data_IF_493871523555
#
_entry.id   IF_493871523555
#
_cell.length_a   1.000
_cell.length_b   1.000
_cell.length_c   1.000
_cell.angle_alpha   90.00
_cell.angle_beta   90.00
_cell.angle_gamma   90.00
#
_symmetry.space_group_name_H-M   'P 1'
#
loop_
_entity.id
_entity.type
_entity.pdbx_description
1 polymer ?
#
# COMPACT_ATOMS: atom_id res chain seq x y z
N UNK A 1 73.71 -25.48 14.79
CA UNK A 1 73.23 -25.35 15.81
C UNK A 1 71.67 -24.73 15.16
N UNK A 2 72.19 -23.40 14.55
CA UNK A 2 70.99 -22.43 13.77
C UNK A 2 70.02 -23.18 13.22
N UNK A 3 70.31 -23.92 12.05
CA UNK A 3 69.48 -24.64 11.41
C UNK A 3 68.43 -25.92 12.00
N UNK A 4 68.73 -26.33 12.92
CA UNK A 4 68.00 -27.67 13.93
C UNK A 4 67.03 -26.25 14.49
N UNK A 5 67.44 -25.30 15.18
CA UNK A 5 66.24 -24.64 15.49
C UNK A 5 65.49 -23.88 14.51
N UNK A 6 65.16 -23.92 13.43
CA UNK A 6 64.30 -23.18 12.51
C UNK A 6 63.95 -24.55 11.89
N UNK A 7 63.89 -25.63 11.77
CA UNK A 7 63.54 -26.64 11.64
C UNK A 7 62.50 -27.05 12.24
N UNK A 8 62.58 -27.18 13.73
CA UNK A 8 62.29 -27.56 15.29
C UNK A 8 60.96 -26.69 15.29
N UNK A 9 60.81 -25.12 14.66
CA UNK A 9 60.00 -24.18 14.89
C UNK A 9 59.04 -24.05 14.04
N UNK A 10 59.79 -24.64 12.41
CA UNK A 10 58.46 -24.74 11.56
C UNK A 10 57.95 -26.09 11.63
N UNK A 11 58.55 -27.28 12.55
CA UNK A 11 57.42 -28.05 12.61
C UNK A 11 56.55 -27.71 14.05
N UNK A 12 56.86 -27.22 14.91
CA UNK A 12 55.54 -26.75 15.57
C UNK A 12 55.17 -26.08 15.28
N UNK A 13 55.08 -25.00 13.83
CA UNK A 13 54.19 -24.58 13.47
C UNK A 13 52.95 -24.91 12.99
N UNK A 14 53.57 -26.19 12.00
CA UNK A 14 52.59 -27.47 11.45
C UNK A 14 52.08 -27.69 12.27
N UNK A 15 52.12 -28.17 13.56
CA UNK A 15 51.16 -29.08 14.17
C UNK A 15 50.52 -28.22 14.95
N UNK A 16 50.56 -26.87 15.38
CA UNK A 16 49.73 -25.93 15.67
C UNK A 16 48.65 -25.41 14.56
N UNK A 17 48.86 -25.26 13.37
CA UNK A 17 48.20 -24.99 12.48
C UNK A 17 47.47 -25.98 11.43
N UNK A 18 47.70 -27.49 12.30
CA UNK A 18 46.82 -28.27 11.89
C UNK A 18 45.16 -28.05 12.66
N UNK A 19 44.28 -27.13 12.01
CA UNK A 19 43.46 -26.95 12.69
C UNK A 19 42.12 -27.48 13.01
N UNK A 20 41.29 -27.33 14.30
CA UNK A 20 40.24 -27.64 14.27
C UNK A 20 39.22 -29.29 13.34
N UNK A 21 39.90 -29.02 12.28
CA UNK A 21 38.97 -29.65 11.17
C UNK A 21 38.38 -31.42 11.50
N UNK A 22 39.34 -31.72 12.81
CA UNK A 22 39.15 -32.85 13.29
C UNK A 22 37.70 -32.92 14.61
N UNK A 23 38.04 -32.28 14.88
CA UNK A 23 36.43 -31.81 15.51
C UNK A 23 35.43 -31.57 15.42
N UNK A 24 35.54 -30.68 13.90
CA UNK A 24 34.12 -30.12 12.84
C UNK A 24 34.31 -30.69 11.97
N UNK A 25 33.28 -30.80 11.15
CA UNK A 25 33.57 -31.44 9.53
C UNK A 25 32.82 -32.14 9.70
N UNK A 26 32.59 -32.71 8.28
CA UNK A 26 31.57 -33.75 7.66
C UNK A 26 32.42 -35.30 8.29
N UNK A 27 33.33 -35.41 8.62
CA UNK A 27 33.58 -36.90 9.25
C UNK A 27 34.60 -36.31 10.80
N UNK A 28 34.27 -35.03 11.19
CA UNK A 28 34.38 -34.66 12.77
C UNK A 28 33.81 -35.23 13.47
N UNK A 29 34.47 -35.42 15.21
CA UNK A 29 33.45 -35.87 16.70
C UNK A 29 31.95 -35.20 16.11
N UNK A 30 31.95 -33.83 15.85
CA UNK A 30 30.92 -33.33 16.18
C UNK A 30 30.58 -32.81 14.18
N UNK A 31 30.16 -34.07 14.02
CA UNK A 31 29.86 -34.08 12.47
C UNK A 31 28.51 -33.31 12.22
N UNK A 32 28.53 -32.67 10.91
CA UNK A 32 27.09 -31.76 10.32
C UNK A 32 26.35 -32.57 10.19
N UNK A 33 25.19 -32.92 10.75
CA UNK A 33 23.58 -34.21 9.54
C UNK A 33 23.28 -33.30 8.94
N UNK A 34 23.41 -32.29 8.48
CA UNK A 34 22.74 -31.09 7.85
C UNK A 34 22.25 -31.43 6.84
N UNK A 35 22.97 -32.82 5.87
CA UNK A 35 22.57 -33.34 4.88
C UNK A 35 22.57 -34.98 4.92
N UNK A 36 22.26 -35.75 6.02
CA UNK A 36 21.81 -36.53 6.10
C UNK A 36 20.33 -36.80 5.78
N UNK A 37 19.11 -36.14 5.72
CA UNK A 37 18.35 -36.49 5.16
C UNK A 37 18.20 -37.02 3.56
N UNK A 38 19.09 -36.48 2.65
CA UNK A 38 19.28 -36.56 1.30
C UNK A 38 19.61 -38.38 1.54
N UNK A 39 20.39 -38.76 2.17
CA UNK A 39 20.53 -40.23 2.48
C UNK A 39 19.28 -41.44 3.13
N UNK A 40 18.13 -40.45 3.54
CA UNK A 40 17.02 -41.03 3.99
C UNK A 40 16.38 -42.09 2.85
N UNK A 41 16.22 -43.91 3.27
CA UNK A 41 15.48 -44.57 2.29
C UNK A 41 13.76 -43.88 2.63
N UNK A 42 12.56 -44.35 1.40
CA UNK A 42 11.20 -44.63 2.44
C UNK A 42 11.42 -45.76 2.23
N UNK A 43 10.75 -46.43 3.50
CA UNK A 43 10.08 -47.66 3.88
C UNK A 43 8.89 -47.90 3.21
N UNK A 44 8.47 -49.04 2.94
CA UNK A 44 7.61 -49.41 2.50
C UNK A 44 6.40 -49.50 3.45
N UNK A 45 4.95 -49.22 2.99
CA UNK A 45 3.70 -49.24 3.93
C UNK A 45 3.91 -50.75 5.09
N UNK A 46 2.99 -49.94 6.15
CA UNK A 46 2.89 -51.60 6.63
C UNK A 46 2.20 -52.56 6.39
N UNK A 47 2.16 -53.30 5.99
CA UNK A 47 0.87 -54.67 5.49
C UNK A 47 0.61 -55.67 6.83
N UNK A 48 -0.88 -55.27 7.13
CA UNK A 48 -1.76 -55.54 7.76
C UNK A 48 -2.07 -57.81 7.53
N UNK A 49 -1.95 -58.34 8.54
CA UNK A 49 -2.76 -59.48 8.28
C UNK A 49 -4.42 -59.87 8.10
N UNK A 50 -4.41 -60.82 7.26
CA UNK A 50 -5.75 -60.58 6.91
C UNK A 50 -7.12 -60.81 7.94
N UNK A 51 -6.63 -61.04 8.88
CA UNK A 51 -7.82 -61.25 10.28
C UNK A 51 -7.70 -60.29 10.62
N UNK A 52 -7.51 -58.74 10.94
CA UNK A 52 -6.94 -57.52 11.44
C UNK A 52 -7.73 -56.14 10.67
N UNK A 53 -9.14 -56.06 10.69
CA UNK A 53 -9.66 -55.20 10.26
C UNK A 53 -9.06 -53.60 11.14
N UNK A 54 -8.02 -53.05 10.58
CA UNK A 54 -7.80 -51.58 11.05
C UNK A 54 -8.60 -50.61 10.38
N UNK A 55 -8.63 -49.70 10.96
CA UNK A 55 -9.07 -48.37 10.80
C UNK A 55 -8.06 -47.50 9.45
N UNK A 56 -9.05 -46.89 8.58
CA UNK A 56 -7.96 -45.74 7.55
C UNK A 56 -6.72 -45.25 8.01
N UNK A 57 -5.78 -45.88 7.80
CA UNK A 57 -4.50 -45.07 8.62
C UNK A 57 -4.56 -43.95 7.06
N UNK A 58 -4.71 -42.46 7.69
CA UNK A 58 -4.85 -41.64 6.73
C UNK A 58 -3.19 -40.70 7.10
N UNK A 59 -2.22 -40.80 6.32
CA UNK A 59 -1.28 -40.19 6.56
C UNK A 59 -1.69 -38.62 7.24
N UNK A 60 -0.64 -38.56 8.22
CA UNK A 60 -1.23 -36.68 9.11
C UNK A 60 -0.32 -36.04 8.12
N UNK A 61 0.75 -36.13 7.53
CA UNK A 61 1.88 -35.28 6.88
C UNK A 61 1.97 -36.32 5.84
N UNK A 62 0.97 -35.60 4.59
CA UNK A 62 1.18 -36.25 3.70
C UNK A 62 2.48 -35.43 2.70
N UNK A 63 3.12 -36.32 1.91
CA UNK A 63 4.27 -35.35 0.79
C UNK A 63 3.59 -35.03 -0.45
N UNK A 64 3.59 -33.99 -1.25
CA UNK A 64 2.93 -33.65 -2.57
C UNK A 64 3.64 -34.90 -3.58
N UNK A 65 3.23 -35.18 -4.41
CA UNK A 65 3.84 -36.64 -4.98
C UNK A 65 4.28 -35.51 -6.48
N UNK A 66 4.32 -34.24 -6.98
CA UNK A 66 4.44 -33.49 -8.40
C UNK A 66 5.39 -32.31 -7.64
N UNK A 67 6.18 -32.78 -7.21
CA UNK A 67 7.76 -31.69 -6.74
C UNK A 67 8.45 -32.38 -7.95
N UNK A 68 9.05 -30.75 -8.80
CA UNK A 68 9.78 -31.16 -9.98
C UNK A 68 10.92 -31.24 -9.05
N UNK A 69 11.97 -32.35 -9.65
CA UNK A 69 13.02 -32.95 -9.08
C UNK A 69 13.63 -31.78 -9.43
N UNK A 70 14.37 -31.78 -7.74
CA UNK A 70 15.60 -30.80 -7.93
C UNK A 70 16.59 -32.10 -7.44
N UNK A 71 17.43 -32.07 -8.49
CA UNK A 71 18.58 -33.36 -9.18
C UNK A 71 20.06 -32.89 -8.65
N UNK A 72 19.82 -32.22 -7.04
CA UNK A 72 20.92 -31.44 -6.08
C UNK A 72 21.49 -33.27 -5.15
N UNK A 73 22.93 -33.52 -5.58
CA UNK A 73 23.34 -34.40 -4.96
C UNK A 73 24.16 -33.62 -4.32
N UNK A 74 24.10 -32.91 -2.90
CA UNK A 74 25.50 -32.94 -2.82
C UNK A 74 25.38 -31.77 -1.60
N UNK A 75 26.60 -30.47 -1.40
CA UNK A 75 26.35 -29.68 -0.49
C UNK A 75 25.34 -28.12 -1.06
N UNK A 76 24.39 -27.65 -0.46
CA UNK A 76 23.64 -26.95 -1.47
C UNK A 76 23.76 -25.62 -0.79
N UNK A 77 24.75 -24.98 -1.33
CA UNK A 77 25.06 -23.36 -1.71
C UNK A 77 23.84 -22.74 -1.31
N UNK A 78 23.26 -22.04 -0.32
CA UNK A 78 22.06 -20.95 -0.44
C UNK A 78 22.42 -19.71 -0.78
N UNK A 79 21.79 -19.60 -1.87
CA UNK A 79 22.22 -17.86 -2.11
C UNK A 79 22.12 -16.74 -1.21
N UNK A 80 22.90 -16.20 -1.39
CA UNK A 80 22.82 -14.45 -0.49
C UNK A 80 21.61 -13.98 -0.83
N UNK A 81 20.27 -13.74 0.17
CA UNK A 81 19.16 -12.75 -0.11
C UNK A 81 19.60 -11.62 -1.19
N UNK A 82 18.74 -11.15 -2.08
CA UNK A 82 19.06 -10.49 -2.76
C UNK A 82 18.97 -9.19 -2.14
N UNK A 83 19.81 -8.14 -2.20
CA UNK A 83 19.43 -6.95 -1.24
C UNK A 83 18.17 -5.98 -1.64
N UNK A 84 17.61 -5.67 -0.98
CA UNK A 84 16.15 -5.11 -0.76
C UNK A 84 16.53 -3.86 -1.57
N UNK A 85 16.42 -3.60 -2.98
CA UNK A 85 16.66 -2.56 -3.63
C UNK A 85 15.05 -1.83 -2.78
N UNK A 86 15.27 -0.48 -1.98
CA UNK A 86 14.63 0.65 -1.81
C UNK A 86 14.42 1.53 -2.72
N UNK A 87 13.69 1.01 -3.55
CA UNK A 87 13.01 1.64 -5.09
C UNK A 87 11.24 1.97 -4.38
N UNK A 88 11.12 2.58 -3.28
CA UNK A 88 10.18 3.30 -2.90
C UNK A 88 10.36 4.73 -3.03
N UNK A 89 10.93 4.93 -4.79
CA UNK A 89 10.47 6.23 -5.35
C UNK A 89 8.59 6.05 -4.66
N UNK A 90 8.45 6.77 -4.23
CA UNK A 90 7.21 7.26 -3.25
C UNK A 90 6.51 8.53 -4.51
N UNK A 91 6.17 8.18 -5.81
CA UNK A 91 6.03 9.14 -6.49
C UNK A 91 4.92 10.20 -6.20
N UNK A 92 5.94 11.04 -5.98
CA UNK A 92 5.40 12.62 -5.51
C UNK A 92 3.86 12.40 -5.85
N UNK A 93 3.57 12.23 -7.45
CA UNK A 93 1.77 11.78 -7.99
C UNK A 93 2.16 10.51 -8.17
N UNK A 94 0.53 10.29 -8.50
CA UNK A 94 0.42 8.98 -8.51
C UNK A 94 -1.30 8.62 -9.12
N UNK A 95 -1.31 8.34 -10.17
CA UNK A 95 -2.95 8.06 -11.04
C UNK A 95 -3.52 7.12 -10.27
N UNK A 96 -4.96 7.63 -9.91
CA UNK A 96 -5.93 6.12 -9.06
C UNK A 96 -7.13 5.80 -9.92
N UNK A 97 -7.25 5.16 -10.36
CA UNK A 97 -8.64 4.36 -11.00
C UNK A 97 -9.99 3.85 -9.98
N UNK A 98 -11.26 3.92 -9.51
CA UNK A 98 -11.87 3.15 -9.23
C UNK A 98 -13.07 3.20 -10.34
N UNK A 99 -13.59 2.34 -10.87
CA UNK A 99 -14.86 1.84 -11.50
C UNK A 99 -14.32 2.95 -12.98
N UNK A 100 -15.26 4.00 -12.97
CA UNK A 100 -15.33 4.67 -14.66
C UNK A 100 -15.05 5.96 -13.80
N UNK A 101 -14.17 6.29 -12.74
CA UNK A 101 -13.66 7.76 -12.21
C UNK A 101 -12.07 7.56 -12.19
N UNK A 102 -11.56 8.00 -12.43
CA UNK A 102 -9.93 8.30 -12.83
C UNK A 102 -9.38 10.04 -11.82
N UNK A 103 -8.32 9.82 -10.72
CA UNK A 103 -8.06 11.34 -10.54
C UNK A 103 -6.43 10.87 -10.04
N UNK A 104 -5.88 12.17 -9.60
CA UNK A 104 -4.35 12.24 -9.29
C UNK A 104 -3.96 12.52 -7.77
N UNK A 105 -3.49 11.58 -7.50
CA UNK A 105 -3.27 11.92 -6.07
C UNK A 105 -1.85 12.79 -6.24
N UNK A 106 -1.97 13.60 -5.31
CA UNK A 106 -0.17 14.00 -5.12
C UNK A 106 -0.30 14.07 -3.57
N UNK A 107 1.33 13.74 -3.25
CA UNK A 107 1.40 13.53 -1.52
C UNK A 107 2.24 15.09 -0.70
N UNK A 108 1.54 16.21 -1.99
CA UNK A 108 1.30 17.82 -1.08
C UNK A 108 -0.01 17.84 -0.96
N UNK A 109 0.41 19.06 0.27
CA UNK A 109 -1.34 19.91 0.42
C UNK A 109 -2.19 20.26 -0.78
N UNK A 110 -2.98 20.85 -1.00
CA UNK A 110 -4.13 21.76 -2.17
C UNK A 110 -3.20 22.90 -2.50
N UNK A 111 -2.79 23.76 -1.60
CA UNK A 111 -1.94 24.92 -1.92
C UNK A 111 -0.72 25.01 -2.73
N UNK A 112 -0.51 23.93 -2.61
CA UNK A 112 1.02 23.46 -3.36
C UNK A 112 0.90 23.35 -4.57
N UNK A 113 -0.17 22.17 -4.53
CA UNK A 113 -0.77 21.62 -5.81
C UNK A 113 -1.28 22.50 -6.97
N UNK A 114 -2.19 23.74 -6.77
CA UNK A 114 -2.74 24.37 -7.12
C UNK A 114 -1.98 25.74 -7.79
N UNK A 115 -1.02 25.63 -7.85
CA UNK A 115 -0.46 26.76 -8.88
C UNK A 115 0.32 25.81 -10.18
N UNK A 116 0.64 24.79 -9.71
CA UNK A 116 1.28 23.96 -10.74
C UNK A 116 -0.14 23.18 -11.19
N UNK A 117 -0.92 22.67 -11.36
CA UNK A 117 -2.22 22.30 -11.86
C UNK A 117 -2.75 23.41 -12.99
N UNK A 118 -2.60 24.79 -12.22
CA UNK A 118 -3.13 25.93 -13.22
C UNK A 118 -2.24 26.52 -14.36
N UNK A 119 -0.92 26.47 -14.04
CA UNK A 119 0.41 26.70 -14.90
C UNK A 119 0.24 25.38 -15.85
N UNK A 120 -0.20 24.60 -15.70
CA UNK A 120 -0.32 23.24 -16.69
C UNK A 120 -1.46 23.58 -17.81
N UNK A 121 -2.37 24.25 -17.25
CA UNK A 121 -3.57 23.87 -18.09
C UNK A 121 -2.83 25.56 -18.87
N UNK A 122 -2.87 26.43 -18.34
CA UNK A 122 -2.61 27.64 -19.36
C UNK A 122 -1.14 27.59 -20.31
N UNK A 123 -0.10 26.90 -19.81
CA UNK A 123 1.11 26.18 -20.49
C UNK A 123 0.27 25.24 -22.02
N UNK A 124 -0.60 24.43 -21.76
CA UNK A 124 -1.28 23.91 -22.08
C UNK A 124 -1.95 24.57 -23.29
N UNK A 125 -1.90 26.20 -23.03
CA UNK A 125 -2.97 27.04 -23.80
C UNK A 125 -4.57 27.10 -23.58
N UNK A 126 -5.23 26.12 -22.34
CA UNK A 126 -6.17 26.40 -22.32
C UNK A 126 -6.67 28.01 -21.25
N UNK A 127 -7.68 28.22 -21.82
CA UNK A 127 -8.00 29.92 -20.93
C UNK A 127 -9.16 29.70 -20.07
N UNK A 128 -8.62 30.03 -18.59
CA UNK A 128 -9.43 29.81 -17.53
C UNK A 128 -10.20 31.31 -17.50
N UNK A 129 -11.45 30.64 -17.22
CA UNK A 129 -12.55 31.88 -17.30
C UNK A 129 -13.21 31.82 -15.55
N UNK A 130 -13.00 30.77 -14.72
CA UNK A 130 -13.64 30.89 -13.92
C UNK A 130 -12.68 29.98 -12.82
N UNK A 131 -12.47 30.58 -12.02
CA UNK A 131 -11.48 30.44 -10.41
C UNK A 131 -11.16 30.99 -9.02
N UNK A 132 -11.80 29.27 -8.69
CA UNK A 132 -12.28 29.76 -6.81
C UNK A 132 -11.18 28.70 -6.07
N UNK A 133 -9.69 29.37 -6.22
CA UNK A 133 -8.64 28.98 -4.87
C UNK A 133 -8.85 28.42 -3.93
N UNK A 134 -10.05 29.35 -3.65
CA UNK A 134 -10.36 28.72 -2.15
C UNK A 134 -11.24 27.50 -1.67
N UNK A 135 -11.20 27.01 -2.94
CA UNK A 135 -12.28 25.90 -2.97
C UNK A 135 -11.47 24.97 -4.14
N UNK A 136 -10.56 25.27 -4.31
CA UNK A 136 -9.93 24.23 -5.34
C UNK A 136 -10.24 23.63 -6.71
N UNK A 137 -10.88 25.08 -7.34
CA UNK A 137 -11.95 24.57 -8.36
C UNK A 137 -11.37 25.85 -9.88
N UNK A 138 -11.19 24.94 -10.62
CA UNK A 138 -11.21 26.08 -12.19
C UNK A 138 -12.03 25.59 -13.44
N UNK A 139 -12.72 26.20 -14.17
CA UNK A 139 -12.41 25.70 -15.22
C UNK A 139 -12.11 27.07 -16.37
N UNK A 140 -11.88 26.12 -17.57
CA UNK A 140 -11.76 26.21 -18.61
C UNK A 140 -12.71 27.33 -19.71
N UNK A 141 -12.24 27.86 -20.66
CA UNK A 141 -13.46 28.54 -21.79
C UNK A 141 -13.42 27.35 -22.66
N UNK A 142 -14.46 28.00 -23.58
CA UNK A 142 -15.00 26.35 -24.86
C UNK A 142 -13.82 26.87 -25.76
N UNK A 143 -13.08 25.81 -26.04
CA UNK A 143 -11.74 26.08 -27.19
C UNK A 143 -12.08 24.78 -27.73
N UNK A 144 -11.39 24.79 -29.15
CA UNK A 144 -10.99 24.33 -29.69
C UNK A 144 -9.50 23.45 -29.38
N UNK A 145 -9.49 22.39 -30.03
CA UNK A 145 -8.46 21.59 -30.43
C UNK A 145 -7.31 22.29 -31.00
N UNK A 146 -7.35 22.59 -31.98
CA UNK A 146 -6.46 23.56 -32.94
C UNK A 146 -6.08 24.73 -32.15
N UNK A 147 -6.89 25.16 -31.21
CA UNK A 147 -6.67 26.70 -30.77
C UNK A 147 -5.75 26.53 -29.16
N UNK A 148 -5.12 25.61 -29.02
CA UNK A 148 -4.41 24.84 -27.99
C UNK A 148 -3.08 25.12 -28.37
N UNK A 149 -2.28 24.55 -27.77
CA UNK A 149 -0.74 24.87 -27.56
C UNK A 149 -0.12 23.61 -28.52
N UNK A 150 0.96 23.66 -29.28
CA UNK A 150 1.16 22.90 -30.18
C UNK A 150 1.85 21.66 -29.60
N UNK A 151 2.41 21.84 -28.42
CA UNK A 151 3.37 20.88 -27.31
C UNK A 151 1.28 19.67 -26.83
N UNK A 152 0.85 20.70 -26.19
CA UNK A 152 -0.25 19.87 -25.59
C UNK A 152 -1.61 19.36 -27.30
N UNK A 153 -1.60 19.71 -28.24
CA UNK A 153 -2.21 19.14 -29.44
C UNK A 153 -1.13 17.56 -29.63
N UNK A 154 0.30 17.74 -29.25
CA UNK A 154 0.98 16.38 -30.48
C UNK A 154 0.46 15.60 -28.92
N UNK A 155 0.39 15.98 -27.39
CA UNK A 155 0.41 15.09 -26.26
C UNK A 155 -1.19 13.95 -26.77
N UNK A 156 -1.78 14.86 -27.00
CA UNK A 156 -3.40 14.12 -27.23
C UNK A 156 -3.39 13.64 -28.29
N UNK A 157 -3.30 14.05 -29.70
CA UNK A 157 -3.50 13.14 -30.39
C UNK A 157 -3.28 11.77 -31.26
N UNK A 158 -1.87 11.68 -30.31
CA UNK A 158 -1.77 10.12 -30.21
C UNK A 158 -2.61 9.54 -29.15
N UNK A 159 -3.50 9.80 -28.07
CA UNK A 159 -3.85 9.18 -27.03
C UNK A 159 -5.59 9.01 -27.39
N UNK A 160 -5.99 10.39 -27.92
CA UNK A 160 -7.27 10.26 -27.88
C UNK A 160 -8.15 10.62 -29.41
N UNK A 161 -8.91 9.14 -29.75
CA UNK A 161 -9.35 9.57 -31.31
C UNK A 161 -10.20 10.42 -31.36
N UNK A 162 -10.68 10.94 -32.68
CA UNK A 162 -11.52 12.01 -32.94
C UNK A 162 -11.39 13.32 -32.59
N UNK A 163 -10.52 13.91 -31.99
CA UNK A 163 -10.05 15.02 -31.63
C UNK A 163 -10.01 15.99 -32.87
N UNK A 164 -11.21 16.85 -33.41
CA UNK A 164 -11.54 17.44 -34.61
C UNK A 164 -11.27 19.39 -34.19
N UNK A 165 -11.41 20.22 -35.22
CA UNK A 165 -12.04 21.05 -35.58
C UNK A 165 -12.93 21.46 -35.04
N UNK A 166 -13.91 20.56 -35.27
CA UNK A 166 -15.07 20.85 -35.11
C UNK A 166 -16.03 20.94 -33.59
N UNK A 167 -15.31 20.44 -32.95
CA UNK A 167 -15.51 20.11 -31.56
C UNK A 167 -15.07 21.51 -30.55
N UNK A 168 -15.90 21.95 -29.81
CA UNK A 168 -15.20 23.33 -28.81
C UNK A 168 -15.19 22.12 -27.23
N UNK A 169 -13.78 21.66 -26.48
CA UNK A 169 -13.99 21.50 -25.59
C UNK A 169 -13.82 22.59 -24.25
N UNK A 170 -14.26 22.77 -23.35
CA UNK A 170 -14.57 23.14 -21.85
C UNK A 170 -13.48 21.82 -20.81
N UNK A 171 -12.62 22.83 -19.85
CA UNK A 171 -12.70 21.39 -18.89
C UNK A 171 -12.73 22.04 -17.40
N UNK A 172 -12.89 20.95 -16.71
CA UNK A 172 -13.84 21.26 -15.03
C UNK A 172 -12.67 20.77 -14.41
N UNK A 173 -11.80 21.70 -13.15
CA UNK A 173 -10.33 20.89 -12.80
C UNK A 173 -11.02 20.99 -11.36
N UNK A 174 -10.82 20.42 -10.28
CA UNK A 174 -11.45 20.47 -8.98
C UNK A 174 -9.90 19.53 -7.76
N UNK A 175 -8.71 20.58 -7.35
CA UNK A 175 -8.67 19.80 -6.29
C UNK A 175 -8.94 20.17 -4.98
N UNK A 176 -8.81 18.75 -4.36
CA UNK A 176 -9.22 18.89 -2.93
C UNK A 176 -8.47 18.05 -1.83
N UNK A 177 -8.36 18.09 -1.09
CA UNK A 177 -7.95 17.50 0.31
C UNK A 177 -8.20 16.17 0.20
N UNK A 178 -6.75 15.16 0.35
CA UNK A 178 -6.88 14.02 0.23
C UNK A 178 -7.79 13.24 1.74
N UNK A 179 -8.17 11.86 1.50
CA UNK A 179 -8.40 10.96 2.34
C UNK A 179 -6.88 11.13 3.08
N UNK A 180 -5.69 10.99 2.57
CA UNK A 180 -4.75 11.18 3.22
C UNK A 180 -4.11 12.67 3.87
N UNK A 181 -3.61 12.41 5.44
CA UNK A 181 -3.05 13.57 5.80
C UNK A 181 -1.85 14.46 4.71
N UNK A 182 -1.58 15.79 4.54
CA UNK A 182 -0.94 16.02 3.47
C UNK A 182 -0.90 16.19 2.30
N UNK A 183 -1.90 15.07 1.69
CA UNK A 183 -2.43 14.63 0.13
C UNK A 183 -3.17 15.67 -0.19
N UNK A 184 -3.24 15.74 -1.36
CA UNK A 184 -4.37 16.70 -2.61
C UNK A 184 -5.11 15.47 -3.35
N UNK A 185 -6.08 15.27 -3.80
CA UNK A 185 -6.67 14.92 -5.12
C UNK A 185 -6.83 15.71 -6.32
N UNK A 186 -6.71 15.49 -7.70
CA UNK A 186 -6.63 16.45 -8.37
C UNK A 186 -7.93 15.31 -9.62
N UNK A 187 -9.07 16.08 -9.81
CA UNK A 187 -10.51 15.95 -10.72
C UNK A 187 -10.35 16.70 -12.05
N UNK A 188 -10.12 16.12 -13.20
CA UNK A 188 -10.55 16.52 -14.59
C UNK A 188 -12.02 15.92 -15.21
N UNK A 189 -12.79 16.84 -15.10
CA UNK A 189 -14.00 16.76 -16.07
C UNK A 189 -14.41 17.02 -17.14
N UNK A 190 -13.86 16.73 -18.67
CA UNK A 190 -14.22 17.83 -19.81
C UNK A 190 -15.72 17.46 -20.14
N UNK A 191 -15.72 18.61 -20.84
CA UNK A 191 -17.24 18.43 -21.62
C UNK A 191 -17.09 18.88 -23.23
N UNK A 192 -17.58 18.56 -24.19
CA UNK A 192 -17.81 18.63 -25.34
C UNK A 192 -18.71 19.03 -26.32
N UNK A 193 -18.77 19.93 -27.25
CA UNK A 193 -19.72 20.89 -27.82
C UNK A 193 -19.50 20.69 -29.34
N UNK A 194 -20.30 21.09 -30.39
CA UNK A 194 -19.97 21.23 -31.72
C UNK A 194 -19.82 22.82 -31.64
N UNK A 195 -18.48 22.70 -32.62
CA UNK A 195 -17.83 23.98 -32.61
C UNK A 195 -18.55 24.86 -33.05
N UNK A 196 -19.29 26.27 -32.34
CA UNK A 196 -19.70 27.46 -32.63
C UNK A 196 -21.24 27.18 -31.95
N UNK A 197 -21.49 25.98 -31.71
CA UNK A 197 -22.68 25.61 -30.52
C UNK A 197 -22.75 26.69 -29.55
N UNK A 198 -23.92 26.99 -28.93
CA UNK A 198 -24.34 28.18 -27.83
C UNK A 198 -24.96 27.26 -26.55
N UNK A 199 -24.69 25.56 -26.92
CA UNK A 199 -24.92 25.02 -25.86
C UNK A 199 -24.64 24.62 -24.66
N UNK A 200 -24.74 25.51 -23.46
CA UNK A 200 -24.36 24.87 -21.82
C UNK A 200 -24.63 23.95 -21.74
N UNK A 201 -23.07 22.60 -22.02
CA UNK A 201 -22.96 21.54 -21.63
C UNK A 201 -22.84 21.15 -19.80
N UNK A 202 -23.68 21.10 -19.10
CA UNK A 202 -23.49 21.42 -17.60
C UNK A 202 -22.02 19.97 -17.28
N UNK A 203 -21.03 20.23 -16.51
CA UNK A 203 -20.10 19.79 -15.77
C UNK A 203 -20.84 17.97 -14.97
N UNK A 204 -20.70 17.14 -15.34
CA UNK A 204 -20.74 16.22 -14.47
C UNK A 204 -19.88 15.45 -13.32
N UNK A 205 -20.86 15.05 -12.48
CA UNK A 205 -19.73 14.49 -11.59
C UNK A 205 -18.84 13.49 -12.15
N UNK A 206 -19.54 12.47 -12.82
CA UNK A 206 -18.40 11.54 -13.63
C UNK A 206 -18.17 11.87 -14.80
N UNK A 207 -16.70 11.60 -15.66
CA UNK A 207 -16.08 11.57 -16.74
C UNK A 207 -17.18 10.98 -17.96
N UNK A 208 -18.04 12.08 -18.66
CA UNK A 208 -18.06 11.33 -20.16
C UNK A 208 -17.15 11.05 -21.08
N UNK A 209 -15.99 12.26 -21.22
CA UNK A 209 -15.13 11.89 -21.63
C UNK A 209 -13.78 11.29 -21.54
N UNK A 210 -14.04 9.86 -20.78
CA UNK A 210 -13.05 8.97 -20.10
C UNK A 210 -11.59 9.30 -20.79
N UNK A 211 -11.25 9.02 -22.36
CA UNK A 211 -10.20 9.23 -22.86
C UNK A 211 -9.41 10.54 -22.44
N UNK A 212 -10.24 11.28 -22.63
CA UNK A 212 -9.61 12.90 -22.78
C UNK A 212 -9.46 13.33 -21.10
N UNK A 213 -10.13 12.82 -20.37
CA UNK A 213 -9.81 13.10 -18.79
C UNK A 213 -8.96 12.62 -18.78
N UNK A 214 -8.67 11.12 -18.68
CA UNK A 214 -7.55 10.66 -18.20
C UNK A 214 -5.99 10.75 -19.25
N UNK A 215 -6.26 10.95 -20.32
CA UNK A 215 -5.12 11.54 -20.98
C UNK A 215 -4.60 12.88 -20.72
N UNK A 216 -5.61 14.14 -20.28
CA UNK A 216 -5.53 15.18 -19.14
C UNK A 216 -4.27 14.90 -17.91
N UNK A 217 -5.01 14.13 -17.06
CA UNK A 217 -4.48 13.75 -16.11
C UNK A 217 -3.00 12.81 -16.20
N UNK A 218 -2.85 11.89 -16.98
CA UNK A 218 -1.33 12.11 -17.09
C UNK A 218 -0.62 12.57 -17.74
N UNK A 219 -0.94 13.80 -18.53
CA UNK A 219 -0.22 14.71 -18.93
C UNK A 219 0.36 15.88 -17.82
N UNK A 220 -1.30 15.96 -16.75
CA UNK A 220 -0.96 16.49 -15.85
C UNK A 220 0.23 16.11 -14.86
N UNK A 221 0.47 14.85 -14.42
CA UNK A 221 1.14 13.91 -13.40
C UNK A 221 2.47 14.24 -14.15
N UNK A 222 2.85 14.17 -15.39
CA UNK A 222 3.82 13.90 -15.82
C UNK A 222 4.59 15.75 -15.82
N UNK A 223 3.57 16.31 -15.59
CA UNK A 223 4.12 17.97 -16.21
C UNK A 223 4.65 18.70 -14.64
N UNK A 224 3.77 18.18 -13.50
CA UNK A 224 3.85 17.89 -11.63
C UNK A 224 5.19 17.48 -11.77
N UNK A 225 5.49 16.31 -12.16
CA UNK A 225 6.90 15.90 -11.42
C UNK A 225 7.87 15.91 -12.08
N UNK A 226 7.42 16.40 -13.08
CA UNK A 226 8.79 17.46 -14.18
C UNK A 226 9.33 18.84 -13.34
N UNK A 227 7.93 19.64 -13.00
CA UNK A 227 8.32 20.61 -12.40
C UNK A 227 8.83 20.46 -10.87
N UNK A 228 8.72 19.67 -10.13
CA UNK A 228 9.42 19.22 -8.64
C UNK A 228 10.60 18.98 -9.22
N UNK A 229 10.88 18.06 -9.96
CA UNK A 229 12.38 17.59 -10.46
C UNK A 229 13.32 18.84 -10.70
N UNK A 230 12.66 20.02 -11.62
CA UNK A 230 13.30 21.04 -11.69
C UNK A 230 13.32 22.54 -10.89
N UNK A 231 13.06 21.95 -9.17
CA UNK A 231 13.36 22.68 -8.27
C UNK A 231 11.88 23.84 -8.07
N UNK A 232 10.90 23.21 -8.82
CA UNK A 232 10.22 24.41 -8.50
C UNK A 232 9.31 24.70 -7.04
N UNK A 233 9.65 26.00 -6.72
CA UNK A 233 9.32 26.69 -5.21
C UNK A 233 7.80 27.02 -5.45
N UNK A 234 7.10 26.39 -4.73
CA UNK A 234 5.68 27.15 -3.99
C UNK A 234 5.88 27.29 -2.79
N UNK A 235 5.08 28.86 -3.28
CA UNK A 235 4.99 29.71 -2.09
C UNK A 235 4.01 28.98 -0.98
N UNK A 236 4.71 28.98 0.52
CA UNK A 236 4.00 28.13 1.75
C UNK A 236 2.72 29.07 2.30
N UNK A 237 3.03 31.01 2.20
CA UNK A 237 2.02 31.53 2.40
C UNK A 237 1.02 31.45 1.68
N UNK A 238 0.41 30.48 0.69
CA UNK A 238 -0.82 30.40 0.23
C UNK A 238 -1.76 29.31 0.95
N UNK A 239 -1.13 29.06 1.75
CA UNK A 239 -1.78 27.39 2.41
C UNK A 239 -2.72 27.78 3.62
N UNK A 240 -2.25 28.83 3.95
CA UNK A 240 -3.47 29.48 5.38
C UNK A 240 -5.34 29.63 4.54
N UNK A 241 -5.40 30.02 3.54
CA UNK A 241 -6.64 30.28 2.99
C UNK A 241 -7.81 29.45 2.02
N UNK A 242 -6.98 27.79 1.89
CA UNK A 242 -7.96 26.62 1.40
C UNK A 242 -8.49 26.22 2.81
N UNK A 243 -9.84 26.63 2.13
CA UNK A 243 -11.38 26.05 3.18
C UNK A 243 -11.82 25.24 2.40
N UNK A 244 -11.20 23.68 2.71
CA UNK A 244 -11.42 22.79 1.65
C UNK A 244 -12.03 21.75 3.16
N UNK A 245 -12.95 21.57 3.71
CA UNK A 245 -13.50 20.57 4.91
C UNK A 245 -13.04 19.35 5.06
N UNK A 246 -12.43 19.17 6.05
CA UNK A 246 -11.76 17.89 6.66
C UNK A 246 -12.46 16.53 5.94
N UNK A 247 -11.83 15.84 5.22
CA UNK A 247 -12.17 14.71 4.82
C UNK A 247 -12.66 13.85 5.97
N UNK A 248 -11.90 13.72 7.09
CA UNK A 248 -11.80 12.56 7.79
C UNK A 248 -12.80 13.15 8.97
N UNK A 249 -13.39 12.67 9.83
CA UNK A 249 -14.13 13.52 10.99
C UNK A 249 -14.36 12.60 11.95
N UNK A 250 -13.69 12.22 13.21
CA UNK A 250 -14.46 11.61 14.32
C UNK A 250 -15.56 11.74 15.28
N UNK A 251 -16.25 11.04 15.37
CA UNK A 251 -17.77 11.76 15.83
C UNK A 251 -18.65 10.40 16.57
N UNK A 252 -19.59 10.67 17.14
CA UNK A 252 -20.58 9.80 17.76
C UNK A 252 -21.42 9.59 17.36
N UNK A 253 -22.14 8.43 16.99
CA UNK A 253 -23.81 8.28 16.72
C UNK A 253 -24.67 8.57 17.89
N UNK A 254 -25.96 8.15 17.47
CA UNK A 254 -26.79 8.93 18.21
C UNK A 254 -27.17 7.78 19.81
N UNK A 255 -26.51 6.77 19.64
CA UNK A 255 -26.47 5.78 20.88
C UNK A 255 -24.84 6.03 21.68
N UNK A 256 -24.07 7.06 21.21
CA UNK A 256 -22.80 7.17 22.14
C UNK A 256 -21.59 6.91 21.47
N UNK A 257 -21.82 5.67 20.41
CA UNK A 257 -20.76 4.84 19.81
C UNK A 257 -20.21 5.88 19.07
N UNK A 258 -18.44 5.71 19.01
CA UNK A 258 -17.67 6.66 18.29
C UNK A 258 -17.38 5.92 16.44
N UNK A 259 -17.23 6.75 16.10
CA UNK A 259 -17.48 6.49 13.99
C UNK A 259 -17.07 7.73 13.66
N UNK A 260 -15.85 6.78 12.76
CA UNK A 260 -15.33 7.79 11.65
C UNK A 260 -15.83 8.07 10.68
N UNK A 261 -16.03 9.52 10.42
CA UNK A 261 -17.29 9.81 8.93
C UNK A 261 -16.24 10.30 7.92
N UNK A 262 -16.08 9.16 6.54
CA UNK A 262 -15.30 9.78 5.71
C UNK A 262 -16.13 10.53 4.56
N UNK A 263 -15.57 11.88 4.03
CA UNK A 263 -15.95 12.47 3.10
C UNK A 263 -16.19 11.91 1.98
N UNK A 264 -16.31 10.69 1.39
CA UNK A 264 -15.64 10.19 0.30
C UNK A 264 -16.55 9.37 0.12
N UNK A 265 -16.16 8.55 -1.35
CA UNK A 265 -16.80 7.14 -1.93
C UNK A 265 -16.33 5.99 -1.59
N UNK A 266 -17.14 4.86 -1.16
CA UNK A 266 -16.95 4.17 -0.89
C UNK A 266 -15.75 3.18 -1.25
N UNK A 267 -15.11 3.39 -2.63
CA UNK A 267 -13.97 2.80 -3.45
C UNK A 267 -12.89 3.54 -2.47
N UNK A 268 -13.26 4.78 -2.29
CA UNK A 268 -11.96 5.24 -1.47
C UNK A 268 -11.73 5.05 -0.06
N UNK A 269 -12.73 4.94 0.52
CA UNK A 269 -12.62 4.91 2.11
C UNK A 269 -12.28 3.09 2.15
N UNK A 270 -12.76 2.53 1.13
CA UNK A 270 -11.67 1.39 1.51
C UNK A 270 -10.81 1.10 1.28
N UNK A 271 -9.75 1.47 -0.03
CA UNK A 271 -8.61 1.62 -0.15
C UNK A 271 -7.70 2.68 0.91
N UNK A 272 -8.21 3.52 1.62
CA UNK A 272 -7.60 4.44 2.82
C UNK A 272 -7.96 3.64 4.34
N UNK A 273 -9.05 2.91 4.01
CA UNK A 273 -9.00 2.11 5.82
C UNK A 273 -8.17 0.78 5.40
N UNK A 274 -8.26 0.35 4.49
CA UNK A 274 -6.92 -0.78 4.16
C UNK A 274 -5.74 -0.25 4.01
N UNK A 275 -5.27 0.39 3.38
CA UNK A 275 -3.88 1.20 4.02
C UNK A 275 -3.80 1.40 5.68
N UNK A 276 -4.82 2.42 5.93
CA UNK A 276 -4.50 2.76 7.44
C UNK A 276 -4.29 1.53 8.14
N UNK A 277 -5.16 0.60 8.27
CA UNK A 277 -4.96 -0.44 9.12
C UNK A 277 -3.71 -1.35 9.12
N UNK A 278 -2.93 -1.09 7.34
CA UNK A 278 -1.64 -1.98 7.59
C UNK A 278 -0.48 -0.81 8.52
N UNK A 279 -0.67 0.16 8.01
CA UNK A 279 0.59 1.41 8.68
C UNK A 279 0.23 1.22 10.10
N UNK A 280 -1.19 1.32 10.56
CA UNK A 280 -1.56 1.27 11.71
C UNK A 280 -0.36 -0.09 12.84
N UNK A 281 0.02 -1.05 11.59
CA UNK A 281 0.47 -2.36 12.37
C UNK A 281 -0.45 -3.43 12.78
N UNK A 282 -2.32 -3.27 12.30
CA UNK A 282 -3.26 -3.63 12.85
C UNK A 282 -3.54 -4.98 11.41
N UNK A 283 -3.13 -6.23 12.35
CA UNK A 283 -3.08 -7.54 11.82
C UNK A 283 -5.02 -7.84 11.02
N UNK A 284 -4.94 -7.76 9.98
CA UNK A 284 -6.00 -7.99 9.12
C UNK A 284 -6.09 -9.83 8.80
N UNK A 285 -7.08 -10.09 9.36
CA UNK A 285 -6.73 -11.64 8.66
C UNK A 285 -7.67 -12.47 7.74
N UNK A 286 -9.11 -11.13 7.31
CA UNK A 286 -9.65 -11.28 6.28
C UNK A 286 -10.29 -10.25 5.69
N UNK A 287 -10.68 -9.68 4.60
CA UNK A 287 -11.31 -9.01 3.66
C UNK A 287 -12.69 -8.91 3.33
N UNK A 288 -13.29 -9.15 3.57
CA UNK A 288 -15.24 -9.14 2.34
C UNK A 288 -15.61 -7.51 1.89
N UNK A 289 -15.27 -7.11 0.82
CA UNK A 289 -15.50 -6.02 0.18
C UNK A 289 -16.94 -5.79 0.03
N UNK A 290 -18.06 -6.71 -0.29
CA UNK A 290 -19.03 -7.02 -0.70
C UNK A 290 -20.21 -6.39 0.64
N UNK A 291 -19.63 -6.71 2.06
CA UNK A 291 -20.08 -6.33 2.96
C UNK A 291 -19.82 -5.51 3.99
N UNK A 292 -18.43 -4.74 3.41
CA UNK A 292 -18.09 -3.60 3.69
C UNK A 292 -16.78 -3.81 5.12
N UNK A 293 -16.97 -5.13 5.35
CA UNK A 293 -15.84 -5.33 6.42
C UNK A 293 -14.35 -6.02 6.28
N UNK A 294 -13.67 -5.36 7.00
CA UNK A 294 -12.02 -5.82 7.32
C UNK A 294 -12.20 -6.65 8.76
N UNK A 295 -11.55 -7.73 8.82
CA UNK A 295 -11.81 -8.41 9.88
C UNK A 295 -10.40 -8.57 10.48
N UNK A 296 -10.25 -7.64 11.97
CA UNK A 296 -9.45 -7.60 12.31
C UNK A 296 -8.78 -8.18 13.52
N UNK A 297 -7.31 -8.34 13.88
CA UNK A 297 -7.04 -8.93 14.98
C UNK A 297 -6.20 -8.16 15.55
N UNK A 298 -6.80 -7.89 17.07
CA UNK A 298 -6.12 -6.98 18.25
C UNK A 298 -5.63 -7.58 19.09
N UNK A 299 -4.46 -8.97 18.73
CA UNK A 299 -3.00 -9.16 18.99
C UNK A 299 -2.34 -8.32 19.55
N UNK A 300 -2.66 -7.42 20.27
CA UNK A 300 -1.53 -6.53 20.93
C UNK A 300 -0.71 -5.45 19.86
N UNK A 301 -1.38 -4.93 19.75
CA UNK A 301 -0.95 -3.42 18.60
C UNK A 301 0.42 -3.09 19.59
N UNK A 302 1.74 -2.70 18.71
CA UNK A 302 2.35 -2.57 19.37
C UNK A 302 2.88 -2.00 20.48
N UNK A 303 3.31 -2.97 21.98
CA UNK A 303 3.72 -2.57 22.96
C UNK A 303 4.84 -1.26 22.83
N UNK A 304 4.03 -0.39 23.26
CA UNK A 304 5.06 1.28 23.23
C UNK A 304 5.32 0.52 25.14
N UNK A 305 6.23 -0.14 24.96
CA UNK A 305 6.97 -0.90 26.50
C UNK A 305 8.37 0.13 26.10
N UNK A 306 7.96 1.39 26.99
CA UNK A 306 9.35 1.86 26.40
C UNK A 306 10.39 1.75 27.74
N UNK A 307 10.39 0.24 28.24
CA UNK A 307 11.25 -0.44 29.29
C UNK A 307 12.18 -1.75 28.35
N UNK A 308 13.21 -1.90 27.91
CA UNK A 308 13.95 -2.88 27.40
C UNK A 308 14.28 -3.65 28.64
N UNK A 309 13.28 -4.73 28.66
CA UNK A 309 13.67 -5.85 29.06
C UNK A 309 14.96 -5.66 29.80
N UNK A 310 15.35 -5.77 31.19
CA UNK A 310 16.46 -5.70 31.83
C UNK A 310 16.91 -7.21 31.60
N UNK A 311 18.28 -7.05 31.85
CA UNK A 311 18.95 -8.30 31.90
C UNK A 311 18.80 -9.79 32.20
N UNK A 312 17.71 -9.76 33.42
CA UNK A 312 17.23 -10.80 34.03
C UNK A 312 16.03 -11.09 33.67
N UNK A 313 15.30 -10.00 33.23
CA UNK A 313 13.76 -10.96 31.88
C UNK A 313 14.45 -11.32 31.17
N UNK A 314 15.61 -11.21 30.39
CA UNK A 314 16.14 -11.88 29.19
C UNK A 314 16.73 -13.31 29.25
N UNK A 315 16.71 -13.31 30.59
CA UNK A 315 17.95 -15.09 31.23
C UNK A 315 17.05 -15.93 31.47
N UNK A 316 15.64 -15.71 32.46
CA UNK A 316 14.54 -16.38 33.00
C UNK A 316 13.02 -16.37 31.97
N UNK A 317 13.38 -15.55 31.34
CA UNK A 317 11.68 -14.86 30.29
C UNK A 317 12.02 -16.32 29.39
N UNK A 318 10.77 -17.10 29.03
CA UNK A 318 10.80 -17.87 28.32
C UNK A 318 9.60 -16.75 27.18
N UNK A 319 10.07 -17.07 25.72
CA UNK A 319 9.15 -16.64 24.60
C UNK A 319 7.77 -16.87 25.04
N UNK A 320 6.81 -15.93 24.66
CA UNK A 320 5.52 -16.38 24.99
C UNK A 320 5.09 -17.22 23.82
N UNK A 321 4.62 -18.20 24.02
CA UNK A 321 4.10 -19.48 23.04
C UNK A 321 2.94 -18.36 21.79
N UNK A 322 3.34 -18.33 20.61
CA UNK A 322 2.73 -17.98 19.68
C UNK A 322 1.00 -18.52 20.02
N UNK A 323 0.71 -19.79 20.32
CA UNK A 323 -0.25 -20.46 20.50
C UNK A 323 -1.35 -19.16 21.81
N UNK A 324 -0.45 -19.12 22.99
CA UNK A 324 -1.45 -17.86 24.15
C UNK A 324 -1.50 -16.70 23.11
N UNK A 325 -0.54 -16.04 22.20
CA UNK A 325 -0.68 -14.90 21.42
C UNK A 325 -2.35 -14.72 20.98
N UNK A 326 -2.22 -16.35 20.28
CA UNK A 326 -3.24 -16.70 18.97
C UNK A 326 -4.76 -16.94 20.24
N UNK A 327 -4.83 -17.46 21.18
CA UNK A 327 -5.96 -17.73 22.50
C UNK A 327 -6.28 -16.24 22.72
N UNK A 328 -5.51 -15.51 22.74
CA UNK A 328 -5.52 -14.06 23.48
C UNK A 328 -5.97 -12.81 22.39
N UNK A 329 -6.12 -13.43 21.61
CA UNK A 329 -6.57 -12.69 20.01
C UNK A 329 -8.07 -12.37 19.86
N UNK A 330 -8.15 -10.62 20.18
CA UNK A 330 -9.82 -10.36 20.08
C UNK A 330 -10.05 -10.04 19.07
N UNK A 331 -11.11 -10.63 18.32
CA UNK A 331 -11.49 -10.75 17.03
C UNK A 331 -12.30 -9.06 16.53
N UNK A 332 -12.28 -8.71 15.72
CA UNK A 332 -13.08 -7.22 15.77
C UNK A 332 -13.15 -7.14 14.29
N UNK A 333 -14.48 -6.49 13.98
CA UNK A 333 -14.77 -6.06 12.55
C UNK A 333 -14.74 -4.59 12.19
N UNK A 334 -13.95 -4.18 11.29
CA UNK A 334 -14.01 -2.55 10.86
C UNK A 334 -15.12 -2.57 9.88
N UNK A 335 -16.14 -1.90 10.28
CA UNK A 335 -17.85 -1.76 8.96
C UNK A 335 -17.31 -0.47 8.51
N UNK A 336 -17.24 -0.33 7.07
CA UNK A 336 -17.52 0.87 6.46
C UNK A 336 -19.30 0.92 5.69
N UNK A 337 -20.04 1.59 6.13
CA UNK A 337 -20.94 1.37 5.54
C UNK A 337 -21.54 2.96 4.65
N UNK A 338 -21.79 2.83 3.83
CA UNK A 338 -22.18 4.31 2.84
C UNK A 338 -23.18 4.85 3.09
N UNK A 339 -23.47 6.23 3.28
CA UNK A 339 -24.89 6.77 3.65
C UNK A 339 -24.43 8.53 3.27
N UNK A 340 -24.90 8.32 2.37
CA UNK A 340 -25.49 9.56 0.89
C UNK A 340 -23.89 9.95 0.66
N UNK A 341 -23.09 10.86 0.44
CA UNK A 341 -22.24 11.25 -0.04
C UNK A 341 -20.35 11.10 1.24
N UNK A 342 -20.79 10.19 2.35
CA UNK A 342 -20.02 9.87 3.37
C UNK A 342 -20.37 8.21 3.38
N UNK A 343 -19.22 7.92 3.84
CA UNK A 343 -19.11 6.72 4.31
C UNK A 343 -18.51 6.97 5.82
N UNK A 344 -19.20 5.92 6.71
CA UNK A 344 -19.01 5.50 8.15
C UNK A 344 -18.49 4.53 8.60
N UNK A 345 -17.40 4.65 9.05
CA UNK A 345 -16.54 3.70 9.40
C UNK A 345 -17.18 3.32 10.98
N UNK A 346 -17.07 2.08 11.60
CA UNK A 346 -17.19 1.65 12.72
C UNK A 346 -16.63 0.44 13.29
N UNK A 347 -16.50 0.20 14.24
CA UNK A 347 -15.69 -1.26 14.80
C UNK A 347 -17.13 -1.88 15.81
N UNK A 348 -16.79 -3.26 15.22
CA UNK A 348 -17.87 -4.22 15.48
C UNK A 348 -17.13 -5.64 16.52
N UNK A 349 -17.52 -5.97 17.06
CA UNK A 349 -17.15 -7.46 17.57
C UNK A 349 -17.84 -8.73 16.98
N UNK A 350 -19.15 -7.97 16.19
CA UNK A 350 -19.72 -9.16 15.17
C UNK A 350 -21.38 -8.80 14.77
N UNK A 351 -21.41 -9.14 13.88
CA UNK A 351 -22.87 -8.34 12.90
C UNK A 351 -23.58 -7.54 13.95
N UNK A 352 -24.28 -8.10 14.90
CA UNK A 352 -25.26 -7.67 16.21
C UNK A 352 -24.28 -7.12 17.09
N UNK A 353 -23.56 -7.16 17.32
CA UNK A 353 -22.41 -6.52 18.46
C UNK A 353 -21.61 -5.35 18.34
N UNK A 354 -21.88 -4.21 18.83
CA UNK A 354 -20.93 -3.27 18.26
C UNK A 354 -19.98 -3.24 19.80
N UNK A 355 -18.17 -2.84 18.99
CA UNK A 355 -17.31 -3.07 20.00
C UNK A 355 -17.30 -1.80 20.98
N UNK A 356 -16.69 -1.93 22.51
CA UNK A 356 -16.32 -1.33 23.78
C UNK A 356 -16.32 0.07 23.02
N UNK A 357 -17.18 0.93 23.42
CA UNK A 357 -16.43 1.83 23.02
C UNK A 357 -15.12 2.94 23.45
N UNK A 358 -14.04 2.41 24.33
CA UNK A 358 -12.78 2.46 24.24
C UNK A 358 -11.91 1.62 23.25
N UNK A 359 -12.20 0.21 22.92
CA UNK A 359 -11.93 -0.30 21.66
C UNK A 359 -12.21 0.14 20.67
N UNK A 360 -13.04 0.39 20.49
CA UNK A 360 -14.06 0.98 19.01
C UNK A 360 -13.13 2.42 18.59
N UNK A 361 -13.03 3.29 19.86
CA UNK A 361 -12.73 4.81 19.58
C UNK A 361 -10.89 4.75 19.57
N UNK A 362 -10.16 3.70 19.88
CA UNK A 362 -8.59 2.99 20.02
C UNK A 362 -8.03 3.09 18.34
N UNK A 363 -8.97 2.19 17.70
CA UNK A 363 -9.00 1.41 17.05
C UNK A 363 -9.45 2.64 15.60
N UNK A 364 -10.39 3.27 15.63
CA UNK A 364 -11.02 4.42 14.53
C UNK A 364 -9.78 6.13 14.97
N UNK A 365 -9.23 5.63 16.23
CA UNK A 365 -7.96 6.44 16.32
C UNK A 365 -6.77 6.34 15.66
N UNK A 366 -6.40 4.93 15.74
CA UNK A 366 -5.00 4.77 14.64
C UNK A 366 -5.66 4.76 13.26
N UNK A 367 -7.15 4.18 13.01
CA UNK A 367 -7.17 4.84 11.72
C UNK A 367 -7.09 6.09 10.95
N UNK A 368 -7.86 6.56 11.71
CA UNK A 368 -7.78 8.54 11.57
C UNK A 368 -6.04 8.52 11.62
N UNK A 369 -5.24 8.43 12.64
CA UNK A 369 -4.13 8.72 12.34
C UNK A 369 -3.11 8.06 11.68
N UNK A 370 -3.94 7.00 10.67
CA UNK A 370 -2.79 6.21 9.67
C UNK A 370 -3.72 6.44 8.15
N UNK A 371 -4.94 7.39 8.56
CA UNK A 371 -5.34 7.59 7.09
C UNK A 371 -4.80 9.06 6.68
N UNK A 372 -3.33 9.00 6.20
CA UNK A 372 -2.17 9.69 5.61
C UNK A 372 -2.23 10.77 6.66
#
# INVERSE_FOLDING_TARGET
MKRLAGLSALALIITSTSGCGWIWGENGYFRDRGSDYLGARQTAPMKLPADVEAKRLDPLLPVPQQIRDSDVKGEYEVPRPQALTVAANVSDFSLQNSGDSSWLVAQRVPAEVWPGARQFFEDGGFRIVDERPQTGEFSTDWQRFDALSSSMQSRLTGRVGGLDSNTETRVHVRLEPGVQRNTSEIFVVSAQRPAGSNADVPFTERSVNKTLDAALLDELQASLTRSVEQGGSVSLLAGRDFDAPNRVALSQDGNGNPILNLSTDFDRAWSGVGRSLRMADLRVDDINRTLGVYYVNLAEGPQRNNEKPGFFKRMFGGSEDKAAIEARAERYQVRLTAVGDTVQVTVEKDINTVAPADVARKVLDMIQENLG
#
